data_IF_781704082214
#
_entry.id   IF_781704082214
#
_cell.length_a   1.000
_cell.length_b   1.000
_cell.length_c   1.000
_cell.angle_alpha   90.00
_cell.angle_beta   90.00
_cell.angle_gamma   90.00
#
_symmetry.space_group_name_H-M   'P 1'
#
loop_
_entity.id
_entity.type
_entity.pdbx_description
1 polymer ?
#
# COMPACT_ATOMS: atom_id res chain seq x y z
N UNK A 1 13.90 -5.61 -7.81
CA UNK A 1 13.70 -4.27 -8.69
C UNK A 1 12.71 -3.88 -8.26
N UNK A 2 11.57 -4.62 -8.25
CA UNK A 2 9.83 -4.51 -8.17
C UNK A 2 9.75 -2.89 -7.27
N UNK A 3 9.93 -3.85 -5.89
CA UNK A 3 10.37 -2.78 -4.74
C UNK A 3 10.51 -1.15 -4.96
N UNK A 4 11.63 -1.01 -5.67
CA UNK A 4 12.07 0.11 -5.68
C UNK A 4 11.39 1.40 -6.99
N UNK A 5 10.43 0.07 -7.47
CA UNK A 5 9.70 0.87 -8.66
C UNK A 5 8.05 1.27 -7.53
N UNK A 6 7.90 0.37 -6.92
CA UNK A 6 7.02 0.22 -5.86
C UNK A 6 6.93 1.52 -4.91
N UNK A 7 8.32 2.01 -4.42
CA UNK A 7 8.29 3.32 -3.77
C UNK A 7 8.42 4.13 -4.55
N UNK A 8 8.49 4.75 -5.31
CA UNK A 8 8.64 5.70 -6.64
C UNK A 8 7.02 5.80 -7.08
N UNK A 9 6.36 4.80 -7.30
CA UNK A 9 5.18 5.14 -7.80
C UNK A 9 4.32 5.67 -6.36
N UNK A 10 4.50 4.79 -5.04
CA UNK A 10 3.60 5.43 -3.94
C UNK A 10 4.18 6.73 -3.30
N UNK A 11 5.28 6.65 -3.70
CA UNK A 11 5.99 8.81 -3.55
C UNK A 11 5.41 9.47 -4.60
N UNK A 12 5.31 9.21 -5.68
CA UNK A 12 4.74 9.57 -6.79
C UNK A 12 2.63 10.16 -6.28
N UNK A 13 2.44 9.35 -5.93
CA UNK A 13 0.91 8.98 -5.66
C UNK A 13 1.08 10.08 -4.08
N UNK A 14 1.76 10.04 -3.45
CA UNK A 14 1.36 11.13 -1.98
C UNK A 14 1.60 12.44 -2.58
N UNK A 15 2.39 12.43 -3.42
CA UNK A 15 3.28 13.96 -3.51
C UNK A 15 2.24 14.13 -4.87
N UNK A 16 1.35 13.98 -5.41
CA UNK A 16 -0.25 14.42 -6.00
C UNK A 16 -0.93 14.46 -4.53
N UNK A 17 -1.15 13.79 -4.11
CA UNK A 17 -2.51 13.51 -3.06
C UNK A 17 -2.30 15.04 -2.10
N UNK A 18 -1.22 15.42 -1.60
CA UNK A 18 -0.68 16.66 -1.21
C UNK A 18 -0.34 17.68 -1.93
N UNK A 19 -0.17 17.84 -3.11
CA UNK A 19 -0.81 19.06 -4.36
C UNK A 19 -1.99 18.81 -4.43
N UNK A 20 -3.10 18.31 -4.45
CA UNK A 20 -4.19 18.35 -4.41
C UNK A 20 -4.95 19.01 -2.55
N UNK A 21 -3.96 18.61 -2.04
CA UNK A 21 -4.94 18.74 -0.61
C UNK A 21 -4.25 20.49 -0.54
N UNK A 22 -3.10 20.73 -0.79
CA UNK A 22 -3.14 22.32 -1.20
C UNK A 22 -4.14 23.17 -1.90
N UNK A 23 -4.48 22.52 -3.08
CA UNK A 23 -4.70 23.13 -4.39
C UNK A 23 -6.23 23.44 -4.22
N UNK A 24 -6.91 22.34 -3.84
CA UNK A 24 -8.35 21.87 -3.99
C UNK A 24 -9.22 22.56 -2.25
N UNK A 25 -8.31 22.09 -1.25
CA UNK A 25 -8.80 21.77 -0.03
C UNK A 25 -8.73 23.40 0.63
N UNK A 26 -9.73 24.35 0.04
CA UNK A 26 -9.88 25.47 0.68
C UNK A 26 -11.03 25.06 2.06
N UNK A 27 -10.46 25.48 3.05
CA UNK A 27 -11.23 25.14 4.40
C UNK A 27 -12.46 24.45 4.88
N UNK A 28 -12.79 23.18 3.76
CA UNK A 28 -13.70 22.37 4.50
C UNK A 28 -13.56 20.86 4.95
N UNK A 29 -13.93 20.87 6.59
CA UNK A 29 -13.48 19.64 7.17
C UNK A 29 -14.51 18.43 6.30
N UNK A 30 -15.47 18.25 5.58
CA UNK A 30 -15.73 17.38 4.89
C UNK A 30 -15.14 16.54 3.91
N UNK A 31 -15.01 17.26 3.27
CA UNK A 31 -14.17 17.24 2.01
C UNK A 31 -12.57 16.61 2.31
N UNK A 32 -11.71 17.27 3.36
CA UNK A 32 -10.86 16.49 3.73
C UNK A 32 -11.43 15.15 4.32
N UNK A 33 -11.56 14.66 4.92
CA UNK A 33 -12.21 13.64 5.70
C UNK A 33 -12.31 12.56 4.30
N UNK A 34 -13.72 12.74 3.51
CA UNK A 34 -13.77 12.29 2.29
C UNK A 34 -12.65 11.76 1.35
N UNK A 35 -11.27 12.72 1.11
CA UNK A 35 -10.26 12.59 0.74
C UNK A 35 -9.32 12.06 1.39
N UNK A 36 -9.72 11.74 2.58
CA UNK A 36 -8.67 10.88 3.28
C UNK A 36 -9.00 9.35 3.15
N UNK A 37 -10.76 9.03 3.75
CA UNK A 37 -11.21 7.95 3.11
C UNK A 37 -10.70 7.10 1.87
N UNK A 38 -11.00 8.28 0.82
CA UNK A 38 -10.63 7.63 -0.48
C UNK A 38 -9.30 7.08 -0.47
N UNK A 39 -8.35 8.24 0.11
CA UNK A 39 -6.90 8.05 -0.21
C UNK A 39 -6.26 6.39 0.79
N UNK A 40 -7.18 6.50 1.95
CA UNK A 40 -7.12 5.02 2.61
C UNK A 40 -7.66 3.85 2.00
N UNK A 41 -8.61 4.21 1.46
CA UNK A 41 -9.26 2.74 0.74
C UNK A 41 -7.82 2.45 -0.42
N UNK A 42 -7.93 2.82 -0.83
CA UNK A 42 -6.80 2.90 -1.86
C UNK A 42 -5.63 2.25 -1.31
N UNK A 43 -4.61 2.54 -0.47
CA UNK A 43 -3.54 2.40 0.18
C UNK A 43 -3.83 0.92 0.71
N UNK A 44 -5.37 0.73 1.62
CA UNK A 44 -5.77 -0.48 2.08
C UNK A 44 -5.54 -1.75 1.57
N UNK A 45 -6.38 -1.15 -0.34
CA UNK A 45 -6.37 -2.49 -1.05
C UNK A 45 -5.21 -2.38 -1.64
N UNK A 46 -4.19 -0.95 -2.01
CA UNK A 46 -2.70 -1.47 -2.53
C UNK A 46 -2.10 -2.80 -1.29
N UNK A 47 -2.02 -2.23 -0.03
CA UNK A 47 -0.82 -3.05 0.81
C UNK A 47 -1.94 -4.83 1.03
N UNK A 48 -3.32 -5.38 0.89
CA UNK A 48 -3.98 -6.50 0.63
C UNK A 48 -3.52 -6.53 -0.49
N UNK A 49 -3.65 -6.68 -1.51
CA UNK A 49 -3.11 -7.53 -2.49
C UNK A 49 -1.30 -7.51 -2.86
N UNK A 50 -0.29 -6.81 -1.71
CA UNK A 50 0.74 -6.49 -2.05
C UNK A 50 1.09 -7.59 -0.48
N UNK A 51 0.38 -8.11 0.83
CA UNK A 51 0.13 -8.81 1.50
C UNK A 51 0.06 -10.90 0.86
N UNK A 52 -0.95 -10.50 0.21
CA UNK A 52 -1.13 -12.14 -0.74
C UNK A 52 -0.61 -12.00 -1.22
N UNK A 53 0.97 -11.73 -2.11
CA UNK A 53 1.87 -11.76 -2.71
C UNK A 53 3.27 -11.42 -1.88
N UNK A 54 3.30 -11.57 -0.51
CA UNK A 54 4.36 -10.90 -0.18
C UNK A 54 4.77 -11.78 1.30
N UNK A 55 3.94 -12.43 2.00
CA UNK A 55 2.83 -13.69 3.02
C UNK A 55 2.46 -14.65 2.10
N UNK A 56 3.50 -16.07 1.95
CA UNK A 56 3.31 -16.78 1.46
C UNK A 56 1.98 -17.23 2.42
N UNK A 57 0.76 -17.77 1.64
CA UNK A 57 -0.59 -17.78 2.61
C UNK A 57 0.27 -19.29 2.80
N UNK A 58 0.22 -19.95 3.72
CA UNK A 58 0.07 -21.23 4.68
C UNK A 58 0.95 -22.47 3.72
N UNK A 59 1.84 -22.37 2.65
CA UNK A 59 2.09 -23.91 2.65
C UNK A 59 3.94 -24.04 2.59
N UNK A 60 4.34 -23.16 2.50
CA UNK A 60 5.65 -23.01 2.15
C UNK A 60 6.53 -22.94 3.09
N UNK A 61 6.03 -22.05 4.31
CA UNK A 61 6.64 -22.27 5.64
C UNK A 61 6.77 -23.53 6.33
N UNK A 62 6.31 -24.19 5.92
CA UNK A 62 5.92 -25.59 6.88
C UNK A 62 6.93 -26.43 6.22
N UNK A 63 7.72 -26.55 4.62
CA UNK A 63 8.71 -27.33 4.02
C UNK A 63 10.05 -27.01 4.18
N UNK A 64 10.10 -25.69 4.85
CA UNK A 64 11.62 -25.57 5.01
C UNK A 64 12.44 -25.73 6.22
N UNK A 65 11.59 -26.73 7.13
CA UNK A 65 11.65 -27.15 8.21
C UNK A 65 12.53 -28.97 8.27
N UNK A 66 12.04 -29.57 7.13
CA UNK A 66 12.34 -31.52 6.78
C UNK A 66 12.66 -31.58 5.27
N UNK A 67 14.21 -30.91 5.10
CA UNK A 67 14.58 -31.14 4.53
C UNK A 67 16.18 -30.82 4.63
N UNK A 68 16.40 -31.32 5.83
CA UNK A 68 17.31 -31.27 6.20
C UNK A 68 18.02 -32.52 7.26
N UNK A 69 16.92 -33.79 6.93
CA UNK A 69 17.87 -34.90 7.01
C UNK A 69 17.43 -35.97 6.36
N UNK A 70 18.18 -35.80 5.20
CA UNK A 70 18.53 -37.07 5.10
C UNK A 70 20.09 -37.00 3.74
#
# INVERSE_FOLDING_TARGET
MFLKVGVKVLFVMVELFLGFYSLVISESLLVKFIFFVVTAAIVAFGILKTIDKVLPTNGEMLQLGSEDEE
#
